data_IF_252005125840
#
_entry.id   IF_252005125840
#
_cell.length_a   1.000
_cell.length_b   1.000
_cell.length_c   1.000
_cell.angle_alpha   90.00
_cell.angle_beta   90.00
_cell.angle_gamma   90.00
#
_symmetry.space_group_name_H-M   'P 1'
#
loop_
_entity.id
_entity.type
_entity.pdbx_description
1 polymer ?
#
# COMPACT_ATOMS: atom_id res chain seq x y z
N UNK A 1 34.42 -17.24 8.23
CA UNK A 1 35.47 -16.61 6.71
C UNK A 1 33.73 -15.91 6.10
N UNK A 2 33.25 -14.97 6.80
CA UNK A 2 32.27 -14.05 6.18
C UNK A 2 33.09 -12.25 6.05
N UNK A 3 34.03 -12.18 6.61
CA UNK A 3 34.13 -11.04 6.70
C UNK A 3 34.94 -9.98 5.69
N UNK A 4 35.65 -10.71 4.91
CA UNK A 4 35.92 -10.25 3.57
C UNK A 4 35.23 -9.74 2.57
N UNK A 5 34.09 -10.17 2.43
CA UNK A 5 33.11 -9.91 1.24
C UNK A 5 31.86 -8.61 1.60
N UNK A 6 32.10 -8.75 2.99
CA UNK A 6 31.33 -7.35 3.44
C UNK A 6 32.20 -5.85 3.75
N UNK A 7 33.30 -5.95 3.81
CA UNK A 7 34.15 -4.91 3.52
C UNK A 7 34.47 -4.66 2.49
N UNK A 8 34.70 -5.46 1.33
CA UNK A 8 34.51 -5.00 -0.03
C UNK A 8 34.11 -4.53 -0.67
N UNK A 9 32.42 -4.53 -0.42
CA UNK A 9 31.25 -3.83 -0.65
C UNK A 9 31.33 -2.53 -0.10
N UNK A 10 31.31 -2.54 1.16
CA UNK A 10 31.09 -1.25 1.73
C UNK A 10 32.27 -0.17 1.33
N UNK A 11 33.06 -0.42 1.20
CA UNK A 11 34.58 0.63 0.38
C UNK A 11 33.67 1.13 -0.73
N UNK A 12 33.01 0.54 -1.91
CA UNK A 12 32.10 0.95 -3.22
C UNK A 12 30.82 1.66 -2.73
N UNK A 13 29.98 1.04 -2.01
CA UNK A 13 28.84 1.39 -1.49
C UNK A 13 28.84 2.18 -0.46
N UNK A 14 28.56 3.63 0.19
CA UNK A 14 28.79 4.02 1.84
C UNK A 14 27.07 3.06 2.14
N UNK A 15 27.33 2.49 3.14
CA UNK A 15 26.37 1.87 4.02
C UNK A 15 25.42 3.32 4.92
N UNK A 16 23.94 3.14 4.32
CA UNK A 16 23.59 4.22 5.01
C UNK A 16 22.88 3.50 6.20
N UNK A 17 22.96 3.82 7.38
CA UNK A 17 22.01 3.31 7.95
C UNK A 17 20.57 4.17 8.42
N UNK A 18 19.84 3.15 8.46
CA UNK A 18 18.24 3.97 8.92
C UNK A 18 18.34 3.91 10.03
N UNK A 19 18.81 4.55 10.90
CA UNK A 19 18.39 5.16 12.01
C UNK A 19 16.89 5.53 12.55
N UNK A 20 16.36 4.21 13.10
CA UNK A 20 14.88 4.58 13.68
C UNK A 20 15.34 5.02 14.87
N UNK A 21 14.97 6.07 15.37
CA UNK A 21 14.84 7.44 16.63
C UNK A 21 14.61 6.59 17.75
N UNK A 22 15.76 6.28 18.57
CA UNK A 22 15.39 5.40 19.59
C UNK A 22 14.70 7.03 20.65
N UNK A 23 13.52 6.46 21.54
CA UNK A 23 12.43 6.80 22.18
C UNK A 23 13.77 7.19 23.75
N UNK A 24 13.46 8.62 24.19
CA UNK A 24 14.13 9.01 25.61
C UNK A 24 12.86 9.96 25.63
N UNK A 25 12.50 8.29 26.63
CA UNK A 25 11.26 9.41 27.99
C UNK A 25 12.10 10.57 28.37
N UNK A 26 11.28 11.48 28.88
CA UNK A 26 11.63 12.48 30.16
C UNK A 26 10.26 13.30 30.09
N UNK A 27 9.19 12.81 30.84
CA UNK A 27 8.06 13.92 30.96
C UNK A 27 8.62 14.60 32.22
N UNK A 28 8.68 16.04 32.34
CA UNK A 28 8.74 16.86 33.37
C UNK A 28 7.44 17.81 32.81
N UNK A 29 6.57 18.08 33.90
CA UNK A 29 5.42 19.05 33.88
C UNK A 29 5.75 20.00 33.89
N UNK A 30 4.81 21.69 33.37
CA UNK A 30 4.47 22.33 34.07
C UNK A 30 4.04 23.61 32.96
N UNK A 31 2.52 23.64 33.73
CA UNK A 31 1.48 24.55 33.06
C UNK A 31 0.68 24.51 32.43
N UNK A 32 -0.82 23.94 32.98
CA UNK A 32 -1.78 24.69 32.74
C UNK A 32 -2.75 25.79 32.64
N UNK A 33 -3.19 26.43 31.53
CA UNK A 33 -3.83 27.27 31.35
C UNK A 33 -3.55 27.80 30.02
N UNK A 34 -4.55 27.07 29.06
CA UNK A 34 -5.09 28.06 27.79
C UNK A 34 -6.44 26.45 26.95
N UNK A 35 -7.51 27.01 28.32
CA UNK A 35 -8.74 26.62 27.22
C UNK A 35 -9.07 27.70 26.14
N UNK A 36 -8.28 27.30 25.02
CA UNK A 36 -8.79 28.08 23.90
C UNK A 36 -9.89 27.16 23.15
N UNK A 37 -10.99 26.90 22.95
CA UNK A 37 -12.03 26.19 22.20
C UNK A 37 -11.53 26.06 20.68
N UNK A 38 -10.36 25.37 20.65
CA UNK A 38 -10.03 24.52 19.64
C UNK A 38 -11.10 23.99 18.55
N UNK A 39 -12.40 24.65 17.95
CA UNK A 39 -13.28 23.79 17.51
C UNK A 39 -12.27 24.14 16.32
N UNK A 40 -11.55 22.46 15.84
CA UNK A 40 -11.03 22.86 14.58
C UNK A 40 -11.99 22.19 13.92
N UNK A 41 -12.35 23.36 13.12
CA UNK A 41 -13.14 22.40 11.92
C UNK A 41 -12.25 21.57 11.15
N UNK A 42 -12.24 20.13 11.66
CA UNK A 42 -11.49 19.17 10.88
C UNK A 42 -11.73 19.48 9.21
N UNK A 43 -11.22 20.09 8.60
CA UNK A 43 -10.87 19.86 7.21
C UNK A 43 -10.97 19.04 6.72
N UNK A 44 -11.99 18.40 6.45
CA UNK A 44 -12.31 17.20 5.53
C UNK A 44 -11.19 16.69 4.55
N UNK A 45 -10.23 15.87 5.10
CA UNK A 45 -9.11 15.47 4.23
C UNK A 45 -9.95 14.78 3.10
N UNK A 46 -9.16 15.80 1.54
CA UNK A 46 -9.90 15.35 0.60
C UNK A 46 -9.71 13.46 0.50
N UNK A 47 -11.07 12.66 0.16
CA UNK A 47 -11.06 11.16 0.09
C UNK A 47 -9.78 10.84 -1.13
N UNK A 48 -9.53 9.88 -0.99
CA UNK A 48 -8.56 9.07 -1.87
C UNK A 48 -9.60 8.82 -2.66
N UNK A 49 -9.64 8.84 -4.29
CA UNK A 49 -10.41 8.45 -5.13
C UNK A 49 -9.56 7.57 -6.22
N UNK A 50 -8.55 6.94 -5.22
CA UNK A 50 -8.11 5.52 -6.20
C UNK A 50 -8.87 4.57 -5.99
N UNK A 51 -9.36 4.24 -5.13
CA UNK A 51 -10.24 3.10 -4.63
C UNK A 51 -11.24 2.56 -5.53
N UNK A 52 -12.25 3.78 -5.77
CA UNK A 52 -13.48 3.98 -6.36
C UNK A 52 -13.33 3.99 -8.18
N UNK A 53 -11.74 4.53 -8.59
CA UNK A 53 -12.07 4.44 -9.69
C UNK A 53 -11.15 2.54 -10.51
N UNK A 54 -10.53 2.26 -9.04
CA UNK A 54 -10.33 0.98 -9.47
C UNK A 54 -10.98 -0.29 -9.24
N UNK A 55 -12.12 0.20 -8.62
CA UNK A 55 -13.43 -0.85 -8.62
C UNK A 55 -14.36 -0.52 -9.82
N UNK A 56 -14.52 0.89 -10.30
CA UNK A 56 -15.16 0.71 -11.66
C UNK A 56 -14.42 0.25 -13.00
N UNK A 57 -13.05 -0.08 -12.45
CA UNK A 57 -12.43 -0.07 -14.17
C UNK A 57 -12.26 -1.75 -13.75
N UNK A 58 -12.25 -2.69 -12.35
CA UNK A 58 -12.51 -4.12 -12.37
C UNK A 58 -13.89 -4.49 -12.80
N UNK A 59 -14.68 -3.46 -12.27
CA UNK A 59 -16.27 -3.88 -13.26
C UNK A 59 -16.63 -3.53 -14.03
N UNK A 60 -15.98 -3.06 -14.89
CA UNK A 60 -15.81 -2.67 -16.38
C UNK A 60 -16.00 -4.13 -17.40
N UNK A 61 -16.38 -3.31 -18.52
CA UNK A 61 -16.87 -4.93 -19.49
C UNK A 61 -15.81 -5.63 -20.10
N UNK A 62 -14.49 -4.86 -19.88
CA UNK A 62 -13.33 -5.31 -20.31
C UNK A 62 -12.39 -5.90 -19.49
N UNK A 63 -12.38 -5.63 -18.15
CA UNK A 63 -11.90 -6.28 -17.16
C UNK A 63 -12.58 -7.46 -16.06
N UNK A 64 -14.05 -7.46 -15.97
CA UNK A 64 -14.87 -7.98 -15.25
C UNK A 64 -15.04 -9.60 -16.03
N UNK A 65 -14.78 -9.86 -17.26
CA UNK A 65 -14.26 -10.93 -16.94
C UNK A 65 -13.04 -12.01 -16.23
N UNK A 66 -11.96 -11.25 -16.04
CA UNK A 66 -10.73 -11.32 -15.51
C UNK A 66 -11.07 -11.56 -13.93
N UNK A 67 -11.38 -10.34 -13.44
CA UNK A 67 -12.37 -10.28 -11.61
C UNK A 67 -12.81 -11.73 -11.83
N UNK A 68 -13.60 -11.57 -12.56
CA UNK A 68 -14.26 -13.40 -11.88
C UNK A 68 -13.38 -14.23 -11.89
N UNK A 69 -12.63 -14.36 -12.96
CA UNK A 69 -11.44 -15.68 -13.02
C UNK A 69 -10.76 -15.27 -11.77
N UNK A 70 -10.28 -14.58 -11.07
CA UNK A 70 -9.61 -14.09 -9.96
C UNK A 70 -10.53 -14.36 -9.09
N UNK A 71 -11.44 -13.51 -8.58
CA UNK A 71 -12.56 -14.38 -7.81
C UNK A 71 -12.53 -16.13 -7.74
N UNK A 72 -12.94 -16.87 -8.91
CA UNK A 72 -12.80 -17.83 -8.47
C UNK A 72 -11.93 -18.80 -8.42
N UNK A 73 -10.76 -18.27 -8.94
CA UNK A 73 -9.45 -18.96 -7.69
C UNK A 73 -9.18 -18.59 -6.29
N UNK A 74 -9.94 -17.67 -5.77
CA UNK A 74 -9.64 -17.20 -4.69
C UNK A 74 -10.34 -18.54 -3.69
N UNK A 75 -11.78 -18.34 -4.23
CA UNK A 75 -12.75 -19.13 -3.66
C UNK A 75 -12.16 -20.53 -3.42
N UNK A 76 -11.70 -20.90 -4.57
CA UNK A 76 -11.11 -22.55 -4.93
C UNK A 76 -9.96 -22.22 -3.55
N UNK A 77 -9.13 -21.93 -3.88
CA UNK A 77 -7.55 -21.56 -3.24
C UNK A 77 -8.16 -21.53 -1.29
N UNK A 78 -9.19 -20.83 -1.55
CA UNK A 78 -9.70 -20.56 0.50
C UNK A 78 -10.24 -21.59 0.85
N UNK A 79 -11.04 -22.40 -0.25
CA UNK A 79 -12.11 -23.84 0.18
C UNK A 79 -10.97 -24.83 0.62
N UNK A 80 -9.83 -24.36 0.29
CA UNK A 80 -8.79 -25.86 0.05
C UNK A 80 -8.88 -26.69 -0.62
N UNK A 81 -9.77 -26.55 -2.19
CA UNK A 81 -10.35 -27.08 -3.41
C UNK A 81 -8.65 -26.47 -4.67
N UNK A 82 -7.83 -25.86 -3.84
CA UNK A 82 -6.83 -26.27 -4.71
C UNK A 82 -5.58 -26.72 -4.72
N UNK A 83 -5.18 -26.96 -5.75
CA UNK A 83 -3.53 -28.08 -5.76
C UNK A 83 -2.61 -27.22 -4.57
N UNK A 84 -1.91 -27.93 -4.16
CA UNK A 84 -0.85 -27.42 -3.04
C UNK A 84 0.13 -26.88 -3.46
N UNK A 85 0.19 -25.67 -2.56
CA UNK A 85 1.04 -24.57 -3.31
C UNK A 85 0.38 -23.49 -4.55
N UNK A 86 -0.76 -24.08 -5.16
CA UNK A 86 -1.54 -22.94 -5.76
C UNK A 86 -2.05 -21.81 -5.27
N UNK A 87 -1.70 -21.12 -6.16
CA UNK A 87 -2.17 -18.99 -5.91
C UNK A 87 -2.79 -18.57 -6.95
N UNK A 88 -3.36 -17.36 -6.67
CA UNK A 88 -3.82 -17.30 -8.00
C UNK A 88 -3.45 -15.69 -8.45
N UNK A 89 -1.89 -15.77 -8.50
CA UNK A 89 -1.17 -14.64 -9.11
C UNK A 89 -1.46 -14.06 -10.49
N UNK A 90 -1.48 -15.39 -11.06
CA UNK A 90 -1.70 -15.39 -12.74
C UNK A 90 -2.77 -14.55 -13.35
N UNK A 91 -4.54 -15.25 -12.32
CA UNK A 91 -5.29 -14.49 -12.31
C UNK A 91 -5.66 -13.06 -12.32
N UNK A 92 -5.04 -12.66 -11.54
CA UNK A 92 -5.00 -11.04 -11.23
C UNK A 92 -5.18 -10.37 -11.76
N UNK A 93 -6.12 -9.27 -11.72
CA UNK A 93 -6.71 -8.47 -13.13
C UNK A 93 -5.95 -7.37 -12.90
N UNK A 94 -4.70 -7.20 -12.37
CA UNK A 94 -3.91 -5.81 -12.08
C UNK A 94 -3.44 -5.28 -13.20
N UNK A 95 -2.75 -5.85 -15.03
CA UNK A 95 -2.65 -5.10 -16.08
C UNK A 95 -4.10 -4.26 -16.00
N UNK A 96 -4.96 -4.90 -16.20
CA UNK A 96 -6.24 -4.69 -17.18
C UNK A 96 -6.98 -3.14 -16.51
N UNK A 97 -7.03 -3.44 -14.66
CA UNK A 97 -7.26 -3.04 -13.45
C UNK A 97 -6.95 -1.44 -14.06
N UNK A 98 -5.28 -1.31 -14.06
CA UNK A 98 -4.47 -0.53 -14.08
C UNK A 98 -4.38 0.33 -14.97
N UNK A 99 -4.42 -0.12 -16.79
CA UNK A 99 -4.55 0.29 -17.66
C UNK A 99 -5.26 0.98 -17.99
N UNK A 100 -6.58 0.55 -17.19
CA UNK A 100 -8.02 1.51 -16.95
C UNK A 100 -8.19 2.85 -16.19
N UNK A 101 -7.23 2.37 -14.94
CA UNK A 101 -7.50 3.23 -13.53
C UNK A 101 -6.35 4.43 -13.88
N UNK A 102 -5.38 4.26 -14.67
CA UNK A 102 -4.01 5.06 -14.70
C UNK A 102 -4.52 6.54 -15.11
N UNK A 103 -5.30 6.69 -16.46
CA UNK A 103 -5.59 7.91 -17.35
C UNK A 103 -6.85 8.66 -16.70
N UNK A 104 -7.76 7.65 -15.61
CA UNK A 104 -8.56 8.52 -14.32
C UNK A 104 -7.91 8.99 -13.38
N UNK A 105 -7.37 8.45 -13.01
CA UNK A 105 -6.71 8.94 -11.52
C UNK A 105 -5.72 10.37 -11.60
N UNK A 106 -4.88 10.24 -12.66
CA UNK A 106 -3.86 11.06 -13.22
C UNK A 106 -5.14 12.41 -13.48
N UNK A 107 -6.09 11.98 -13.87
CA UNK A 107 -6.87 13.53 -14.71
C UNK A 107 -7.18 13.99 -13.24
N UNK A 108 -7.24 13.39 -11.87
CA UNK A 108 -8.09 13.83 -10.99
C UNK A 108 -7.09 14.65 -9.77
N UNK A 109 -5.40 13.94 -9.90
CA UNK A 109 -4.39 14.42 -8.92
C UNK A 109 -4.28 15.82 -9.93
N UNK A 110 -4.29 16.59 -8.95
CA UNK A 110 -3.74 17.99 -9.38
C UNK A 110 -2.23 18.68 -8.67
#
# INVERSE_FOLDING_TARGET
>A
MSSSITSFFSSFFPTIHADAPEDKEQVDANTEEAQEEHEEEEEEEPEDVHPTIREECQKSAKCAALTKHFEHCQEKVMEGKGFKGEDCVEELMMHCADDCAAPKLFAKLR
#
